data_IF_594398577980
#
_entry.id   IF_594398577980
#
_cell.length_a   1.000
_cell.length_b   1.000
_cell.length_c   1.000
_cell.angle_alpha   90.00
_cell.angle_beta   90.00
_cell.angle_gamma   90.00
#
_symmetry.space_group_name_H-M   'P 1'
#
loop_
_entity.id
_entity.type
_entity.pdbx_description
1 polymer ?
#
# COMPACT_ATOMS: atom_id res chain seq x y z
N UNK A 1 -39.91 15.28 26.40
CA UNK A 1 -40.54 14.37 26.43
C UNK A 1 -39.40 13.86 25.46
N UNK A 2 -38.66 12.38 25.83
CA UNK A 2 -37.32 11.60 24.77
C UNK A 2 -38.36 10.64 23.79
N UNK A 3 -38.17 10.93 22.67
CA UNK A 3 -38.00 10.45 21.35
C UNK A 3 -36.99 9.49 21.57
N UNK A 4 -37.42 8.03 21.35
CA UNK A 4 -36.57 6.77 20.99
C UNK A 4 -36.99 6.58 19.65
N UNK A 5 -35.66 6.81 18.58
CA UNK A 5 -36.02 6.45 17.71
C UNK A 5 -35.51 5.00 17.35
N UNK A 6 -36.38 4.16 17.37
CA UNK A 6 -35.88 2.78 16.89
C UNK A 6 -35.91 2.83 15.03
N UNK A 7 -34.43 2.57 14.74
CA UNK A 7 -34.17 2.13 13.53
C UNK A 7 -34.18 0.35 13.24
N UNK A 8 -35.12 0.14 12.20
CA UNK A 8 -35.21 -1.56 12.22
C UNK A 8 -34.39 -2.35 11.46
N UNK A 9 -33.73 -3.48 11.78
CA UNK A 9 -33.13 -4.33 11.67
C UNK A 9 -33.01 -4.88 10.10
N UNK A 10 -34.53 -4.20 9.54
CA UNK A 10 -33.82 -4.43 7.56
C UNK A 10 -32.91 -4.04 7.05
N UNK A 11 -32.41 -2.36 7.52
CA UNK A 11 -31.21 -2.37 7.18
C UNK A 11 -29.64 -3.06 7.25
N UNK A 12 -29.55 -3.66 8.36
CA UNK A 12 -28.70 -3.92 8.82
C UNK A 12 -28.96 -5.67 7.59
N UNK A 13 -30.15 -6.40 7.20
CA UNK A 13 -30.22 -7.79 6.45
C UNK A 13 -30.21 -6.96 4.79
N UNK A 14 -29.92 -5.42 4.40
CA UNK A 14 -30.06 -5.17 3.10
C UNK A 14 -28.47 -4.68 2.90
N UNK A 15 -27.46 -4.93 3.98
CA UNK A 15 -26.32 -4.47 3.85
C UNK A 15 -25.43 -6.09 4.15
N UNK A 16 -26.00 -6.70 4.81
CA UNK A 16 -25.27 -8.20 4.77
C UNK A 16 -25.91 -9.30 3.53
N UNK A 17 -26.93 -8.74 2.79
CA UNK A 17 -27.23 -8.86 1.48
C UNK A 17 -26.43 -8.53 0.14
N UNK A 18 -25.92 -7.63 0.38
CA UNK A 18 -24.94 -6.72 -0.69
C UNK A 18 -23.83 -7.63 -0.48
N UNK A 19 -23.13 -7.35 0.79
CA UNK A 19 -21.85 -8.28 1.02
C UNK A 19 -21.90 -9.57 0.51
N UNK A 20 -22.61 -10.58 1.02
CA UNK A 20 -22.75 -11.89 0.33
C UNK A 20 -22.99 -11.78 -1.29
N UNK A 21 -23.84 -10.94 -2.11
CA UNK A 21 -23.56 -11.08 -3.27
C UNK A 21 -22.57 -10.44 -3.98
N UNK A 22 -21.79 -9.71 -3.14
CA UNK A 22 -20.10 -9.19 -3.63
C UNK A 22 -18.94 -10.87 -3.42
N UNK A 23 -19.28 -11.24 -2.66
CA UNK A 23 -18.86 -12.61 -2.27
C UNK A 23 -19.24 -13.90 -3.63
N UNK A 24 -20.27 -13.90 -3.43
CA UNK A 24 -20.80 -14.27 -4.79
C UNK A 24 -20.54 -14.58 -5.68
N UNK A 25 -20.38 -13.05 -6.78
CA UNK A 25 -19.54 -12.70 -7.88
C UNK A 25 -18.25 -13.26 -7.74
N UNK A 26 -17.15 -13.36 -6.68
CA UNK A 26 -15.74 -13.69 -7.02
C UNK A 26 -15.86 -15.51 -6.90
N UNK A 27 -16.91 -15.80 -6.03
CA UNK A 27 -16.77 -17.16 -6.23
C UNK A 27 -17.55 -17.59 -7.79
N UNK A 28 -18.00 -17.28 -8.15
CA UNK A 28 -18.79 -17.38 -10.07
C UNK A 28 -17.59 -16.97 -10.47
N UNK A 29 -16.66 -16.32 -10.62
CA UNK A 29 -15.52 -15.65 -11.37
C UNK A 29 -14.33 -17.00 -11.01
N UNK A 30 -14.21 -17.36 -9.89
CA UNK A 30 -13.37 -18.37 -9.86
C UNK A 30 -14.18 -19.72 -10.41
N UNK A 31 -15.55 -19.75 -10.57
CA UNK A 31 -15.76 -21.06 -10.96
C UNK A 31 -16.14 -21.24 -12.54
N UNK A 32 -15.96 -19.63 -12.86
CA UNK A 32 -15.77 -19.66 -14.43
C UNK A 32 -14.70 -19.81 -15.01
N UNK A 33 -13.35 -19.24 -13.94
CA UNK A 33 -12.01 -20.21 -14.61
C UNK A 33 -11.78 -21.49 -14.07
N UNK A 34 -12.32 -21.88 -13.21
CA UNK A 34 -12.44 -23.50 -12.78
C UNK A 34 -13.06 -24.15 -14.12
N UNK A 35 -13.82 -23.55 -14.72
CA UNK A 35 -14.53 -24.14 -15.37
C UNK A 35 -14.41 -24.32 -17.07
N UNK A 36 -13.61 -22.92 -16.87
CA UNK A 36 -12.72 -22.87 -18.12
C UNK A 36 -11.37 -23.72 -18.12
N UNK A 37 -10.68 -24.27 -17.15
CA UNK A 37 -9.55 -24.68 -16.68
C UNK A 37 -10.07 -26.41 -16.83
N UNK A 38 -10.83 -27.01 -16.43
CA UNK A 38 -11.47 -28.15 -16.82
C UNK A 38 -11.90 -28.46 -18.21
N UNK A 39 -12.51 -27.52 -18.78
CA UNK A 39 -12.54 -27.14 -20.30
C UNK A 39 -11.19 -27.59 -21.23
N UNK A 40 -10.12 -26.75 -20.95
CA UNK A 40 -8.74 -26.83 -21.15
C UNK A 40 -8.71 -27.93 -21.07
N UNK A 41 -8.70 -28.56 -20.00
CA UNK A 41 -7.91 -29.80 -19.71
C UNK A 41 -9.41 -31.09 -20.65
N UNK A 42 -10.24 -31.14 -20.80
CA UNK A 42 -11.05 -31.97 -21.38
C UNK A 42 -11.06 -32.04 -22.87
N UNK A 43 -10.51 -30.69 -23.21
CA UNK A 43 -9.94 -30.90 -24.70
C UNK A 43 -8.65 -30.75 -24.93
N UNK A 44 -8.02 -31.62 -24.33
CA UNK A 44 -6.60 -31.86 -24.28
C UNK A 44 -6.99 -33.30 -24.72
N UNK A 45 -6.60 -33.58 -26.38
CA UNK A 45 -7.04 -34.93 -26.66
C UNK A 45 -6.16 -35.89 -25.66
N UNK A 46 -6.70 -37.00 -24.97
CA UNK A 46 -5.99 -37.66 -24.59
C UNK A 46 -5.83 -39.14 -25.66
N UNK A 47 -4.69 -38.55 -26.37
CA UNK A 47 -3.96 -39.97 -27.22
C UNK A 47 -3.64 -40.95 -26.27
N UNK A 48 -4.97 -41.98 -25.91
CA UNK A 48 -4.04 -43.25 -25.26
C UNK A 48 -3.17 -44.12 -25.88
N UNK A 49 -2.11 -43.59 -25.80
CA UNK A 49 -0.98 -44.33 -26.23
C UNK A 49 -1.21 -45.26 -24.54
N UNK A 50 -1.02 -46.47 -24.41
CA UNK A 50 -0.57 -47.19 -23.34
C UNK A 50 0.86 -46.87 -22.40
N UNK A 51 1.00 -45.37 -22.59
CA UNK A 51 2.45 -45.39 -21.54
C UNK A 51 1.74 -45.60 -20.04
N UNK A 52 2.78 -46.45 -19.45
CA UNK A 52 2.88 -46.55 -17.83
C UNK A 52 2.72 -45.21 -17.33
N UNK A 53 1.91 -44.83 -16.20
CA UNK A 53 1.71 -43.81 -15.71
C UNK A 53 3.26 -43.41 -15.49
N UNK A 54 4.19 -42.20 -15.74
CA UNK A 54 5.44 -41.95 -15.54
C UNK A 54 5.37 -42.00 -13.34
N UNK A 55 6.63 -42.60 -13.68
CA UNK A 55 6.76 -42.58 -11.83
C UNK A 55 6.71 -41.52 -11.36
N UNK A 56 6.22 -41.63 -10.21
CA UNK A 56 6.07 -39.88 -9.56
C UNK A 56 7.39 -39.53 -9.24
N UNK A 57 7.45 -37.76 -10.42
CA UNK A 57 9.00 -37.50 -9.70
C UNK A 57 8.91 -37.78 -8.34
N UNK A 58 10.04 -38.08 -7.95
CA UNK A 58 10.28 -37.61 -6.12
C UNK A 58 10.31 -36.26 -6.33
N UNK A 59 9.31 -36.10 -5.37
CA UNK A 59 9.51 -34.10 -4.60
C UNK A 59 10.66 -33.87 -4.68
N UNK A 60 11.75 -33.24 -5.36
CA UNK A 60 12.85 -32.83 -5.33
C UNK A 60 13.02 -32.12 -4.13
N UNK A 61 12.15 -31.16 -3.44
CA UNK A 61 11.71 -30.55 -2.23
C UNK A 61 11.60 -30.86 -0.84
N UNK A 62 11.13 -32.42 -0.89
CA UNK A 62 10.19 -33.16 0.52
C UNK A 62 9.43 -32.67 0.87
N UNK A 63 8.43 -31.38 0.31
CA UNK A 63 7.34 -30.93 1.19
C UNK A 63 6.38 -31.31 1.15
N UNK A 64 5.96 -32.92 0.52
CA UNK A 64 5.19 -33.93 1.54
C UNK A 64 5.36 -34.65 2.48
N UNK A 65 6.65 -34.38 2.77
CA UNK A 65 7.33 -34.96 3.95
C UNK A 65 6.89 -34.63 5.24
N UNK A 66 7.47 -34.75 6.33
CA UNK A 66 7.95 -34.27 7.78
C UNK A 66 8.74 -33.00 7.47
N UNK A 67 8.50 -31.97 8.31
CA UNK A 67 9.71 -30.84 7.96
C UNK A 67 11.20 -30.97 8.26
N UNK A 68 11.94 -31.96 8.56
CA UNK A 68 13.02 -32.17 9.02
C UNK A 68 13.05 -33.09 7.56
N UNK A 69 12.74 -33.19 6.90
CA UNK A 69 12.77 -34.27 5.46
C UNK A 69 12.71 -33.15 4.58
N UNK A 70 12.54 -32.19 4.82
CA UNK A 70 12.51 -30.28 3.67
C UNK A 70 14.34 -30.45 3.24
N UNK A 71 14.12 -30.31 1.63
CA UNK A 71 15.78 -30.34 1.45
C UNK A 71 15.26 -28.60 0.99
N UNK A 72 15.55 -27.82 2.42
CA UNK A 72 15.96 -26.19 2.51
C UNK A 72 17.23 -25.84 1.76
N UNK A 73 18.06 -26.60 1.13
CA UNK A 73 18.91 -26.52 0.23
C UNK A 73 18.14 -25.99 -0.94
N UNK A 74 17.33 -27.40 -1.64
CA UNK A 74 17.21 -27.13 -2.67
C UNK A 74 16.08 -26.66 -3.32
N UNK A 75 15.15 -25.33 -1.64
CA UNK A 75 14.14 -24.77 -1.70
C UNK A 75 15.11 -23.23 -1.89
N UNK A 76 16.37 -23.28 -1.09
CA UNK A 76 16.88 -21.95 -1.42
C UNK A 76 17.45 -21.84 -3.10
N UNK A 77 18.07 -22.95 -4.06
CA UNK A 77 18.74 -22.53 -4.74
C UNK A 77 17.49 -22.15 -5.38
N UNK A 78 16.45 -22.30 -5.61
CA UNK A 78 14.99 -22.04 -6.53
C UNK A 78 14.62 -20.96 -6.09
N UNK A 79 15.19 -20.02 -5.06
CA UNK A 79 14.78 -19.38 -5.16
C UNK A 79 16.24 -18.10 -4.93
N UNK A 80 17.40 -18.25 -5.55
CA UNK A 80 18.07 -17.62 -5.66
C UNK A 80 18.22 -16.53 -6.09
N UNK A 81 18.34 -15.24 -5.98
CA UNK A 81 18.77 -14.24 -7.46
C UNK A 81 19.37 -14.63 -8.47
N UNK A 82 19.14 -15.00 -9.68
CA UNK A 82 20.16 -15.38 -11.13
C UNK A 82 19.16 -16.91 -11.55
N UNK A 83 18.36 -17.84 -10.79
CA UNK A 83 17.49 -18.80 -11.84
C UNK A 83 16.55 -18.36 -12.86
N UNK A 84 16.16 -16.65 -12.67
CA UNK A 84 15.30 -16.40 -13.66
C UNK A 84 13.65 -16.40 -13.06
N UNK A 85 12.85 -16.49 -13.82
CA UNK A 85 11.25 -17.19 -12.85
C UNK A 85 11.53 -18.22 -12.49
N UNK A 86 10.91 -18.35 -11.18
CA UNK A 86 10.93 -20.05 -10.83
C UNK A 86 10.69 -20.96 -11.30
N UNK A 87 11.59 -22.24 -11.96
CA UNK A 87 11.70 -23.17 -13.33
C UNK A 87 10.28 -23.80 -12.17
N UNK A 88 9.91 -23.68 -11.11
CA UNK A 88 9.09 -24.88 -10.68
C UNK A 88 7.90 -23.94 -9.83
N UNK A 89 7.07 -22.91 -10.36
CA UNK A 89 6.01 -21.66 -9.18
C UNK A 89 4.89 -22.74 -8.60
N UNK A 90 5.03 -24.25 -9.17
CA UNK A 90 4.00 -25.40 -8.45
C UNK A 90 4.79 -25.81 -7.29
N UNK A 91 5.67 -25.91 -7.01
CA UNK A 91 6.69 -25.82 -5.63
C UNK A 91 6.52 -24.78 -5.02
N UNK A 92 6.85 -23.56 -4.95
CA UNK A 92 6.92 -22.45 -4.85
C UNK A 92 5.44 -22.21 -3.64
N UNK A 93 4.14 -22.42 -4.17
CA UNK A 93 2.91 -22.75 -3.90
C UNK A 93 2.70 -23.41 -3.30
N UNK A 94 3.29 -24.85 -3.25
CA UNK A 94 3.01 -25.93 -2.38
C UNK A 94 3.83 -25.70 -1.14
N UNK A 95 5.27 -25.40 -1.14
CA UNK A 95 5.95 -25.15 0.17
C UNK A 95 5.27 -23.31 1.12
N UNK A 96 4.59 -22.74 0.15
CA UNK A 96 3.80 -21.71 1.02
C UNK A 96 2.60 -22.39 1.72
N UNK A 97 2.15 -22.82 1.14
CA UNK A 97 0.63 -23.77 1.73
C UNK A 97 1.12 -24.34 3.09
N UNK A 98 2.52 -25.28 2.42
CA UNK A 98 2.74 -26.18 3.58
C UNK A 98 3.08 -25.59 5.07
N UNK A 99 4.56 -24.15 4.79
CA UNK A 99 4.35 -23.55 5.72
C UNK A 99 3.26 -23.10 6.57
N UNK A 100 2.11 -22.87 5.87
CA UNK A 100 0.90 -21.89 6.51
C UNK A 100 0.01 -23.07 7.20
N UNK A 101 0.53 -24.03 6.92
CA UNK A 101 -0.38 -25.28 7.64
C UNK A 101 0.85 -25.76 8.82
N UNK A 102 2.00 -25.11 9.12
CA UNK A 102 3.16 -25.07 10.23
C UNK A 102 2.43 -25.22 11.93
N UNK A 103 2.72 -26.06 12.66
CA UNK A 103 2.60 -25.62 13.71
C UNK A 103 3.34 -25.19 14.16
N UNK A 104 3.92 -24.54 15.94
CA UNK A 104 4.99 -24.08 16.92
C UNK A 104 5.75 -25.21 16.26
N UNK A 105 6.12 -26.54 16.91
CA UNK A 105 6.78 -27.35 16.75
C UNK A 105 7.49 -27.17 15.43
N UNK A 106 6.77 -27.23 14.56
CA UNK A 106 7.44 -27.45 13.04
C UNK A 106 8.38 -26.37 12.91
N UNK A 107 7.50 -25.04 13.21
CA UNK A 107 8.93 -23.92 12.99
C UNK A 107 9.96 -24.03 13.76
N UNK A 108 10.05 -24.37 15.32
CA UNK A 108 11.35 -24.80 15.59
C UNK A 108 12.37 -25.68 15.06
N UNK A 109 11.66 -26.64 14.50
CA UNK A 109 12.30 -28.16 13.73
C UNK A 109 13.24 -26.90 12.74
N UNK A 110 12.09 -26.57 11.83
CA UNK A 110 12.60 -25.58 10.82
C UNK A 110 13.73 -25.10 10.89
N UNK A 111 13.76 -24.10 12.17
CA UNK A 111 14.81 -23.05 12.34
C UNK A 111 16.22 -23.88 12.85
N UNK A 112 15.86 -25.06 13.74
CA UNK A 112 17.20 -25.45 13.86
C UNK A 112 17.82 -26.60 12.57
N UNK A 113 16.90 -27.22 11.97
CA UNK A 113 17.26 -27.46 10.43
C UNK A 113 17.96 -26.56 9.43
N UNK A 114 17.63 -25.00 9.72
CA UNK A 114 18.34 -24.46 8.94
C UNK A 114 19.26 -23.65 8.96
N UNK A 115 19.92 -24.09 11.05
CA UNK A 115 21.40 -23.68 11.56
C UNK A 115 21.85 -24.65 11.39
N UNK A 116 21.87 -25.93 11.03
CA UNK A 116 22.87 -27.04 10.85
C UNK A 116 23.29 -27.01 9.20
N UNK A 117 22.57 -26.34 8.20
CA UNK A 117 23.04 -25.84 6.92
C UNK A 117 24.03 -24.89 6.48
N UNK A 118 24.97 -25.16 6.04
CA UNK A 118 25.79 -24.35 4.95
C UNK A 118 25.56 -23.48 4.34
N UNK A 119 24.31 -22.46 4.74
CA UNK A 119 23.82 -21.86 3.88
C UNK A 119 24.74 -20.18 3.45
N UNK A 120 24.50 -19.95 2.65
CA UNK A 120 25.44 -18.42 2.76
C UNK A 120 24.43 -17.36 3.39
N UNK A 121 25.04 -16.04 3.45
CA UNK A 121 23.69 -15.24 4.39
C UNK A 121 22.47 -14.10 3.55
N UNK A 122 23.07 -14.59 2.42
CA UNK A 122 21.38 -13.89 1.59
C UNK A 122 20.40 -15.49 1.50
N UNK A 123 20.67 -16.74 1.19
CA UNK A 123 20.26 -17.52 1.06
C UNK A 123 19.41 -17.95 2.57
N UNK A 124 20.09 -18.00 3.87
CA UNK A 124 19.58 -17.44 5.30
C UNK A 124 18.67 -16.71 5.34
N UNK A 125 19.22 -15.46 4.97
CA UNK A 125 18.44 -14.32 4.98
C UNK A 125 16.28 -14.55 4.40
N UNK A 126 16.95 -14.81 3.15
CA UNK A 126 15.53 -15.49 2.04
C UNK A 126 14.73 -16.33 2.82
N UNK A 127 15.30 -17.81 3.55
CA UNK A 127 14.41 -18.86 4.22
C UNK A 127 14.14 -18.07 5.40
N UNK A 128 14.40 -17.42 6.52
CA UNK A 128 14.02 -16.82 8.19
C UNK A 128 13.73 -16.06 7.12
N UNK A 129 13.32 -14.75 6.14
CA UNK A 129 12.22 -14.29 6.42
C UNK A 129 10.67 -15.22 6.01
N UNK A 130 11.08 -15.85 5.29
CA UNK A 130 9.73 -16.72 5.10
C UNK A 130 9.46 -17.00 6.06
N UNK A 131 9.93 -17.81 6.52
CA UNK A 131 9.42 -18.74 8.44
C UNK A 131 8.92 -17.61 9.26
N UNK A 132 9.75 -16.39 9.11
CA UNK A 132 9.50 -15.76 10.25
C UNK A 132 7.95 -15.09 9.94
N UNK A 133 7.62 -14.91 8.59
CA UNK A 133 6.38 -14.42 8.33
C UNK A 133 5.12 -15.93 8.87
N UNK A 134 5.73 -17.05 8.50
CA UNK A 134 4.52 -18.00 8.83
C UNK A 134 4.24 -17.93 10.09
N UNK A 135 5.51 -17.88 10.92
CA UNK A 135 5.57 -17.99 12.96
C UNK A 135 5.27 -17.35 13.15
N UNK A 136 5.23 -15.85 12.16
CA UNK A 136 4.18 -14.28 12.96
C UNK A 136 2.80 -14.75 12.81
N UNK A 137 1.89 -15.61 11.86
CA UNK A 137 1.04 -15.77 11.59
C UNK A 137 0.47 -16.71 12.69
N UNK A 138 1.17 -17.69 13.40
CA UNK A 138 0.83 -18.46 14.34
C UNK A 138 0.44 -17.91 15.65
N UNK A 139 2.18 -17.62 16.01
CA UNK A 139 2.66 -17.09 17.65
C UNK A 139 2.97 -15.13 17.42
N UNK A 140 2.24 -14.53 17.36
CA UNK A 140 2.46 -13.82 16.85
C UNK A 140 3.39 -12.91 17.83
N UNK A 141 2.92 -13.07 19.20
CA UNK A 141 3.91 -13.00 20.56
C UNK A 141 4.52 -13.30 20.55
N UNK A 142 5.09 -14.96 20.04
CA UNK A 142 6.59 -15.46 20.77
C UNK A 142 7.43 -14.83 19.47
N UNK A 143 6.67 -14.70 17.85
CA UNK A 143 7.51 -14.64 17.07
C UNK A 143 8.40 -12.59 17.75
N UNK A 144 8.04 -11.91 18.06
CA UNK A 144 8.15 -10.41 18.48
C UNK A 144 9.17 -10.56 19.81
N UNK A 145 8.88 -11.41 20.38
CA UNK A 145 9.94 -11.89 21.79
C UNK A 145 11.33 -12.70 20.86
N UNK A 146 10.76 -13.28 20.05
CA UNK A 146 12.03 -14.40 19.25
C UNK A 146 12.93 -13.83 18.43
N UNK A 147 12.67 -12.57 17.66
CA UNK A 147 13.01 -11.62 16.90
C UNK A 147 13.21 -10.62 16.83
N UNK A 148 12.99 -10.43 18.21
CA UNK A 148 13.04 -8.64 18.83
C UNK A 148 14.51 -8.28 18.31
N UNK A 149 15.38 -8.74 18.07
CA UNK A 149 16.98 -8.06 18.45
C UNK A 149 17.35 -8.04 16.76
N UNK A 150 16.35 -8.55 15.20
CA UNK A 150 16.29 -8.04 14.30
C UNK A 150 15.47 -6.80 14.16
N UNK A 151 15.09 -5.91 15.04
CA UNK A 151 14.33 -4.97 15.22
C UNK A 151 15.65 -3.64 14.97
N UNK A 152 16.88 -3.92 15.45
CA UNK A 152 17.77 -3.12 15.84
C UNK A 152 18.70 -2.77 13.98
N UNK A 153 19.11 -1.66 13.95
CA UNK A 153 19.34 -1.03 12.28
C UNK A 153 18.52 -1.18 11.46
N UNK A 154 18.72 -1.91 10.15
CA UNK A 154 18.68 -1.50 8.84
C UNK A 154 17.45 -2.81 8.52
N UNK A 155 17.53 -3.62 9.25
CA UNK A 155 16.84 -5.18 8.40
C UNK A 155 15.27 -4.71 8.26
N UNK A 156 14.82 -4.01 6.86
CA UNK A 156 13.52 -4.00 6.25
C UNK A 156 12.90 -4.66 6.35
N UNK A 157 13.49 -6.04 6.26
CA UNK A 157 12.36 -7.47 5.60
C UNK A 157 11.55 -8.02 6.89
N UNK A 158 12.45 -8.08 8.01
CA UNK A 158 11.93 -9.19 9.14
C UNK A 158 11.36 -8.06 10.18
N UNK A 159 11.55 -6.49 9.63
CA UNK A 159 10.76 -5.61 10.65
C UNK A 159 9.46 -5.61 10.08
N UNK A 160 9.43 -5.80 8.84
CA UNK A 160 7.97 -5.46 7.91
C UNK A 160 7.03 -6.85 8.45
N UNK A 161 7.82 -7.54 7.91
CA UNK A 161 6.63 -9.25 9.02
C UNK A 161 6.24 -8.96 10.35
N UNK A 162 7.56 -8.65 11.08
CA UNK A 162 7.33 -8.34 12.81
C UNK A 162 6.21 -6.84 13.05
N UNK A 163 6.35 -5.99 12.56
CA UNK A 163 5.15 -5.11 12.30
C UNK A 163 4.01 -5.80 12.05
N UNK A 164 3.43 -6.47 11.27
CA UNK A 164 2.75 -7.23 11.03
C UNK A 164 1.57 -8.17 12.16
N UNK A 165 3.14 -8.94 12.60
CA UNK A 165 2.64 -9.85 13.65
C UNK A 165 2.45 -8.99 14.88
N UNK A 166 2.99 -7.65 15.39
CA UNK A 166 2.42 -6.93 16.28
C UNK A 166 1.14 -5.89 15.74
N UNK A 167 0.42 -5.42 14.53
CA UNK A 167 -0.82 -5.03 14.57
C UNK A 167 -1.49 -6.56 14.95
N UNK A 168 -1.52 -7.64 14.57
CA UNK A 168 -1.92 -8.71 14.78
C UNK A 168 -2.76 -8.90 16.17
N UNK A 169 -1.22 -8.35 16.79
CA UNK A 169 -1.52 -8.48 18.47
C UNK A 169 -2.17 -8.15 18.78
N UNK A 170 -1.95 -6.48 18.43
CA UNK A 170 -2.53 -5.54 18.91
C UNK A 170 -4.25 -5.31 18.68
N UNK A 171 -4.40 -6.04 17.95
CA UNK A 171 -5.68 -6.39 17.70
C UNK A 171 -6.27 -7.29 18.25
N UNK A 172 -5.81 -7.89 18.94
CA UNK A 172 -6.34 -9.28 20.13
C UNK A 172 -6.38 -8.68 21.60
N UNK A 173 -5.11 -7.91 21.95
CA UNK A 173 -4.94 -7.25 23.30
C UNK A 173 -3.69 -6.43 23.46
N UNK A 174 -4.67 -4.97 23.10
CA UNK A 174 -3.69 -3.76 22.83
C UNK A 174 -2.93 -3.21 23.82
N UNK A 175 -3.56 -3.25 24.87
CA UNK A 175 -2.88 -3.04 26.39
C UNK A 175 -1.44 -3.74 26.26
N UNK A 176 -1.63 -4.81 26.21
CA UNK A 176 -0.03 -6.00 26.42
C UNK A 176 1.04 -5.69 25.35
N UNK A 177 0.29 -5.53 23.97
CA UNK A 177 1.16 -4.80 22.93
C UNK A 177 1.82 -3.52 22.85
N UNK A 178 0.84 -2.93 23.57
CA UNK A 178 1.83 -1.58 23.97
C UNK A 178 2.55 -1.60 25.20
N UNK A 179 2.55 -2.23 25.91
CA UNK A 179 3.30 -2.74 26.98
C UNK A 179 4.61 -3.25 26.57
N UNK A 180 4.86 -4.03 25.62
CA UNK A 180 5.70 -4.98 25.04
C UNK A 180 6.65 -3.88 24.06
N UNK A 181 6.22 -3.02 23.24
CA UNK A 181 6.41 -2.30 22.35
C UNK A 181 7.09 -1.26 23.35
N UNK A 182 6.69 -0.26 24.63
CA UNK A 182 7.37 0.34 25.24
C UNK A 182 8.63 -0.03 26.09
N UNK A 183 8.69 -1.58 26.51
CA UNK A 183 9.62 -2.35 26.90
C UNK A 183 10.84 -2.73 25.62
N UNK A 184 10.39 -2.68 25.11
CA UNK A 184 11.21 -3.12 23.86
C UNK A 184 11.98 -1.78 23.13
N UNK A 185 11.55 -0.46 23.42
CA UNK A 185 11.93 0.91 23.01
C UNK A 185 12.86 0.60 24.30
N UNK A 186 12.64 0.77 25.77
CA UNK A 186 13.41 0.90 26.74
C UNK A 186 14.75 -0.27 26.70
N UNK A 187 14.48 -1.53 26.22
CA UNK A 187 15.70 -1.94 26.52
C UNK A 187 16.74 -1.49 24.82
N UNK A 188 16.10 -0.33 24.10
CA UNK A 188 17.09 -0.32 22.67
C UNK A 188 16.74 -0.97 21.34
N UNK A 189 15.84 -1.90 21.26
CA UNK A 189 15.61 -2.89 20.00
C UNK A 189 15.28 -1.86 19.19
N UNK A 190 14.92 -0.59 19.00
CA UNK A 190 14.24 0.24 17.86
C UNK A 190 15.30 1.16 18.09
N UNK A 191 16.78 1.07 18.47
CA UNK A 191 17.87 2.28 18.54
C UNK A 191 18.78 1.71 17.25
N UNK A 192 18.46 2.94 16.01
CA UNK A 192 19.20 3.45 14.94
C UNK A 192 20.88 3.12 15.14
N UNK A 193 21.63 2.52 14.53
CA UNK A 193 23.25 2.97 14.32
C UNK A 193 23.13 4.44 13.21
N UNK A 194 22.46 4.18 12.03
CA UNK A 194 22.50 5.44 11.44
C UNK A 194 22.44 6.92 11.66
N UNK A 195 23.30 7.59 11.13
CA UNK A 195 23.51 9.15 11.96
C UNK A 195 22.35 10.03 11.76
N UNK A 196 21.43 9.79 11.34
CA UNK A 196 19.96 10.77 11.25
C UNK A 196 19.47 9.93 12.62
N UNK A 197 19.60 9.04 13.20
CA UNK A 197 18.94 8.22 14.31
C UNK A 197 17.85 7.82 14.05
N UNK A 198 17.51 7.33 12.86
CA UNK A 198 16.04 6.92 12.21
C UNK A 198 15.96 5.49 12.59
N UNK A 199 14.87 5.08 12.89
CA UNK A 199 14.56 3.96 13.16
C UNK A 199 13.44 3.31 12.34
N UNK A 200 13.13 3.09 11.06
CA UNK A 200 12.37 2.91 10.28
C UNK A 200 11.51 1.23 10.74
N UNK A 201 12.19 0.73 11.21
CA UNK A 201 10.89 -0.01 12.11
C UNK A 201 10.35 0.32 13.27
N UNK A 202 10.79 1.14 14.26
CA UNK A 202 10.26 1.83 15.28
C UNK A 202 8.68 2.79 14.38
N UNK A 203 9.45 3.32 13.43
CA UNK A 203 8.26 4.36 12.42
C UNK A 203 6.76 3.18 12.47
N UNK A 204 7.68 1.80 11.66
CA UNK A 204 6.40 1.18 11.25
C UNK A 204 5.50 0.30 12.33
N UNK A 205 6.05 0.45 13.64
CA UNK A 205 5.23 -0.42 14.48
C UNK A 205 4.47 0.74 15.22
N UNK A 206 5.06 1.95 15.76
CA UNK A 206 4.26 2.88 15.82
C UNK A 206 2.94 3.41 14.81
N UNK A 207 3.50 3.02 13.56
CA UNK A 207 2.29 3.60 12.73
C UNK A 207 0.99 2.23 12.75
N UNK A 208 1.58 1.16 13.10
CA UNK A 208 0.47 0.11 12.97
C UNK A 208 -0.54 0.43 14.46
N UNK A 209 0.43 0.94 15.85
CA UNK A 209 -0.41 1.05 16.78
C UNK A 209 -1.19 2.32 16.86
N UNK A 210 -0.76 3.24 15.96
CA UNK A 210 -1.64 4.27 15.96
C UNK A 210 -3.15 4.24 15.23
N UNK A 211 -2.95 3.41 14.56
CA UNK A 211 -4.17 3.00 13.65
C UNK A 211 -5.38 2.41 14.87
N UNK A 212 -5.01 2.09 16.05
CA UNK A 212 -5.77 1.21 17.07
C UNK A 212 -5.87 2.13 18.02
N UNK A 213 -4.77 3.62 18.06
CA UNK A 213 -5.03 4.17 19.29
C UNK A 213 -5.89 5.30 18.99
N UNK A 214 -5.95 5.71 17.67
CA UNK A 214 -7.28 6.78 17.10
C UNK A 214 -8.57 6.70 17.23
N UNK A 215 -8.57 5.55 17.25
CA UNK A 215 -9.87 5.47 17.57
C UNK A 215 -10.58 4.80 19.15
N UNK A 216 -9.80 4.15 20.04
CA UNK A 216 -9.49 4.02 21.12
C UNK A 216 -9.18 5.16 21.94
N UNK A 217 -7.72 5.90 21.75
CA UNK A 217 -7.64 6.48 22.70
C UNK A 217 -6.85 7.62 22.13
N UNK A 218 -6.97 8.54 21.61
CA UNK A 218 -6.35 9.53 20.65
C UNK A 218 -5.24 9.95 21.25
N UNK A 219 -5.55 10.94 22.75
CA UNK A 219 -4.76 11.03 23.63
C UNK A 219 -3.07 10.53 23.85
N UNK A 220 -3.29 9.44 24.08
CA UNK A 220 -2.32 8.34 24.05
C UNK A 220 -1.88 8.26 22.17
N UNK A 221 -2.56 8.18 21.27
CA UNK A 221 -1.89 8.70 19.95
C UNK A 221 -1.25 9.85 20.31
N UNK A 222 -1.64 10.58 20.36
CA UNK A 222 -1.12 11.94 20.53
C UNK A 222 0.70 12.37 21.34
N UNK A 223 0.34 12.06 22.30
CA UNK A 223 1.51 11.48 23.05
C UNK A 223 2.62 10.76 22.18
N UNK A 224 2.38 9.69 21.62
CA UNK A 224 2.82 8.75 20.80
C UNK A 224 4.22 10.00 19.71
N UNK A 225 3.28 10.59 19.07
CA UNK A 225 3.69 10.92 17.97
C UNK A 225 4.51 12.22 18.16
N UNK A 226 3.96 12.87 19.58
CA UNK A 226 4.66 13.69 19.79
C UNK A 226 6.38 13.42 20.80
N UNK A 227 6.68 12.01 21.46
CA UNK A 227 7.79 11.26 21.38
C UNK A 227 8.86 11.51 20.41
N UNK A 228 8.41 11.05 19.11
CA UNK A 228 8.95 11.49 17.97
C UNK A 228 9.54 12.53 17.67
N UNK A 229 11.30 13.00 17.53
CA UNK A 229 11.48 13.93 16.75
C UNK A 229 10.81 14.77 15.69
N UNK A 230 10.17 15.59 15.44
CA UNK A 230 9.41 16.24 14.38
C UNK A 230 10.39 16.27 12.90
N UNK A 231 10.64 15.79 12.36
CA UNK A 231 11.48 15.37 11.22
C UNK A 231 10.78 14.13 10.57
N UNK A 232 10.72 12.78 11.96
CA UNK A 232 9.88 11.49 11.88
C UNK A 232 8.31 11.81 12.17
N UNK A 233 7.94 12.56 12.55
CA UNK A 233 6.41 12.37 12.91
C UNK A 233 5.86 12.62 11.14
N UNK A 234 6.46 13.35 10.33
CA UNK A 234 5.98 13.44 9.19
C UNK A 234 5.86 11.86 8.20
N UNK A 235 6.95 11.09 8.36
CA UNK A 235 7.36 9.78 8.23
C UNK A 235 6.64 8.69 8.62
N UNK A 236 5.80 8.64 10.05
CA UNK A 236 5.14 8.39 10.59
C UNK A 236 3.74 8.38 10.52
N UNK A 237 3.19 9.78 10.41
CA UNK A 237 1.69 9.80 9.54
C UNK A 237 1.52 9.23 8.07
N UNK A 238 2.83 9.08 7.46
CA UNK A 238 3.11 8.64 6.19
C UNK A 238 2.89 7.09 6.21
N UNK A 239 3.77 6.48 7.11
CA UNK A 239 3.87 5.05 7.06
C UNK A 239 2.26 4.63 7.49
N UNK A 240 1.27 5.21 8.42
CA UNK A 240 -0.07 4.59 8.84
C UNK A 240 -0.53 4.19 6.99
N UNK A 241 -0.92 2.44 6.86
CA UNK A 241 -1.23 2.01 6.50
C UNK A 241 -2.90 1.36 6.11
N UNK A 242 -2.94 1.36 7.27
CA UNK A 242 -4.62 1.38 7.28
C UNK A 242 -5.38 2.65 8.42
N UNK A 243 -5.97 3.31 7.73
CA UNK A 243 -6.62 4.29 8.03
C UNK A 243 -7.85 4.21 9.47
N UNK A 244 -7.73 5.13 10.10
CA UNK A 244 -8.67 4.82 11.26
C UNK A 244 -10.24 5.81 11.01
N UNK A 245 -11.23 5.11 10.95
CA UNK A 245 -12.73 5.86 10.47
C UNK A 245 -12.75 7.11 11.33
N UNK A 246 -12.08 7.18 12.10
CA UNK A 246 -11.77 8.60 13.02
C UNK A 246 -11.02 9.76 12.67
N UNK A 247 -11.94 10.03 11.34
CA UNK A 247 -11.07 11.22 10.72
C UNK A 247 -10.91 12.91 11.36
N UNK A 248 -11.55 12.88 12.20
CA UNK A 248 -11.42 13.69 13.29
C UNK A 248 -10.49 14.13 13.88
N UNK A 249 -10.43 12.59 14.94
CA UNK A 249 -9.08 12.03 15.56
C UNK A 249 -7.29 12.13 14.92
N UNK A 250 -7.99 11.77 13.61
CA UNK A 250 -6.79 12.00 12.76
C UNK A 250 -6.12 13.10 12.50
N UNK A 251 -7.01 13.79 11.83
CA UNK A 251 -6.72 15.33 11.66
C UNK A 251 -6.17 16.16 12.59
N UNK A 252 -7.03 16.20 13.99
CA UNK A 252 -6.38 17.12 15.01
C UNK A 252 -4.69 16.23 15.03
N UNK A 253 -4.62 14.96 15.44
CA UNK A 253 -3.39 14.66 15.05
C UNK A 253 -2.27 15.07 14.84
N UNK A 254 -2.78 15.08 13.27
CA UNK A 254 -1.83 16.24 12.03
C UNK A 254 -1.69 17.45 12.30
N UNK A 255 -2.29 18.29 12.63
CA UNK A 255 -2.51 19.45 13.15
C UNK A 255 -1.32 19.89 14.35
N UNK A 256 -1.57 19.07 15.42
CA UNK A 256 -1.21 19.16 16.76
C UNK A 256 0.44 18.69 16.23
N UNK A 257 0.81 17.46 15.52
CA UNK A 257 2.19 17.23 15.56
C UNK A 257 3.09 18.08 15.48
N UNK A 258 2.81 19.48 14.44
CA UNK A 258 3.74 20.37 13.53
C UNK A 258 3.75 21.78 14.17
N UNK A 259 5.24 22.44 14.52
CA UNK A 259 4.73 24.03 14.57
C UNK A 259 4.48 24.40 13.67
N UNK A 260 5.05 24.39 12.21
CA UNK A 260 4.66 24.82 11.19
C UNK A 260 3.21 24.43 10.35
N UNK A 261 1.85 25.80 10.54
CA UNK A 261 0.94 24.59 9.65
C UNK A 261 0.87 24.32 8.34
N UNK A 262 2.04 24.85 7.24
CA UNK A 262 2.16 24.40 6.65
C UNK A 262 2.17 22.95 6.49
N UNK A 263 3.03 22.17 7.18
CA UNK A 263 3.80 21.04 7.32
C UNK A 263 2.34 20.16 7.85
N UNK A 264 1.37 20.56 8.66
CA UNK A 264 0.15 19.71 8.73
C UNK A 264 -0.87 20.17 7.95
N UNK A 265 -0.95 20.47 6.95
CA UNK A 265 -2.03 20.73 5.75
C UNK A 265 -1.18 19.57 4.55
N UNK A 266 0.33 20.10 4.54
CA UNK A 266 0.65 18.73 3.77
C UNK A 266 0.68 17.51 4.24
N UNK A 267 0.56 17.26 5.58
CA UNK A 267 0.52 15.67 6.03
C UNK A 267 -1.20 15.42 5.79
N UNK A 268 -1.91 15.72 5.97
CA UNK A 268 -3.09 16.34 5.94
C UNK A 268 -3.85 15.95 4.08
N UNK A 269 -3.08 16.54 3.12
CA UNK A 269 -3.47 16.12 2.45
C UNK A 269 -2.43 15.27 1.16
N UNK A 270 -1.75 14.71 2.24
CA UNK A 270 -1.07 12.93 1.73
C UNK A 270 -2.25 12.42 2.62
N UNK A 271 -2.61 12.45 3.96
CA UNK A 271 -3.67 11.63 4.64
C UNK A 271 -5.04 11.46 3.72
N UNK A 272 -5.36 12.43 2.73
CA UNK A 272 -6.60 12.52 2.26
C UNK A 272 -6.58 11.90 1.16
N UNK A 273 -5.23 12.06 0.15
CA UNK A 273 -4.91 10.90 -0.80
C UNK A 273 -5.31 9.85 -0.58
N UNK A 274 -5.01 9.16 0.23
CA UNK A 274 -4.96 7.82 0.64
C UNK A 274 -6.15 7.23 0.37
N UNK A 275 -7.32 7.89 0.71
CA UNK A 275 -9.12 7.75 0.71
C UNK A 275 -9.01 7.87 -1.23
N UNK A 276 -8.39 8.33 -1.68
CA UNK A 276 -8.81 8.67 -2.99
C UNK A 276 -8.94 6.90 -3.69
N UNK A 277 -9.78 6.24 -4.74
CA UNK A 277 -9.28 5.28 -5.21
C UNK A 277 -9.88 5.31 -6.93
N UNK A 278 -9.16 4.85 -7.94
CA UNK A 278 -9.34 5.44 -9.20
C UNK A 278 -11.11 4.90 -9.17
N UNK A 279 -11.43 6.22 -10.32
CA UNK A 279 -12.81 6.49 -10.52
C UNK A 279 -13.54 6.70 -9.39
N UNK A 280 -13.36 7.38 -8.16
CA UNK A 280 -13.83 7.34 -7.16
C UNK A 280 -13.12 8.39 -5.54
N UNK A 281 -13.87 9.84 -5.51
CA UNK A 281 -13.87 10.04 -4.30
C UNK A 281 -14.40 10.21 -3.25
N UNK A 282 -15.58 9.63 -2.97
CA UNK A 282 -16.44 9.38 -2.07
C UNK A 282 -15.79 9.23 -0.60
N UNK A 283 -14.10 8.47 -0.77
CA UNK A 283 -14.01 8.53 0.93
C UNK A 283 -13.10 9.60 1.05
N UNK A 284 -12.60 10.22 -0.06
CA UNK A 284 -11.78 12.01 -0.02
C UNK A 284 -12.76 12.76 0.69
N UNK A 285 -14.24 12.52 0.06
CA UNK A 285 -15.07 13.64 0.83
C UNK A 285 -15.79 13.28 2.08
N UNK A 286 -16.00 12.00 2.49
CA UNK A 286 -16.39 11.55 3.98
C UNK A 286 -14.98 12.16 4.76
N UNK A 287 -13.26 12.21 4.47
CA UNK A 287 -12.25 12.45 5.17
C UNK A 287 -12.43 14.08 4.95
N UNK A 288 -12.69 14.86 4.41
CA UNK A 288 -12.83 16.48 4.27
C UNK A 288 -14.19 16.85 5.36
N UNK A 289 -15.20 16.11 5.10
CA UNK A 289 -16.30 16.83 5.45
C UNK A 289 -16.16 15.77 7.09
N UNK A 290 -15.98 14.60 7.74
CA UNK A 290 -16.32 14.60 8.60
C UNK A 290 -14.75 14.59 9.56
N UNK A 291 -13.66 15.27 8.97
CA UNK A 291 -12.36 15.68 9.98
C UNK A 291 -12.60 17.33 10.04
N UNK A 292 -13.41 17.75 9.50
CA UNK A 292 -13.43 19.24 9.44
C UNK A 292 -12.89 20.15 8.78
N UNK A 293 -11.95 20.06 7.74
CA UNK A 293 -10.81 20.47 6.74
C UNK A 293 -10.97 21.76 6.62
N UNK A 294 -10.07 22.76 6.87
CA UNK A 294 -10.44 24.30 6.60
C UNK A 294 -9.90 24.35 4.92
N UNK A 295 -10.47 25.27 4.30
CA UNK A 295 -10.32 26.05 2.62
C UNK A 295 -8.55 25.50 2.29
N UNK A 296 -7.57 25.52 3.64
CA UNK A 296 -6.39 25.55 2.73
C UNK A 296 -6.13 24.07 3.00
N UNK A 297 -6.66 23.06 3.80
CA UNK A 297 -6.17 21.85 3.96
C UNK A 297 -7.36 21.37 2.98
N UNK A 298 -8.18 21.21 2.28
CA UNK A 298 -9.33 21.08 1.54
C UNK A 298 -8.38 21.24 0.11
N UNK A 299 -7.97 22.34 -0.21
CA UNK A 299 -6.87 22.28 -1.26
C UNK A 299 -5.77 21.73 -1.60
N UNK A 300 -5.19 21.70 -0.04
CA UNK A 300 -4.39 20.52 -0.33
C UNK A 300 -4.37 18.51 -0.47
N UNK A 301 -5.71 18.45 -0.14
CA UNK A 301 -6.27 17.45 -0.12
C UNK A 301 -6.86 16.94 -1.62
N UNK A 302 -7.51 18.15 -2.14
CA UNK A 302 -7.79 18.16 -3.33
C UNK A 302 -6.49 17.90 -4.64
N UNK A 303 -5.74 18.83 -4.23
CA UNK A 303 -4.13 18.52 -5.44
C UNK A 303 -3.55 17.25 -5.11
N UNK A 304 -3.68 16.58 -3.95
CA UNK A 304 -3.09 15.53 -3.59
C UNK A 304 -3.74 14.40 -4.12
N UNK A 305 -5.02 14.20 -3.89
CA UNK A 305 -6.16 13.47 -4.19
C UNK A 305 -6.28 12.87 -5.91
N UNK A 306 -6.10 14.56 -6.42
CA UNK A 306 -6.83 14.06 -7.92
C UNK A 306 -5.84 13.04 -8.71
N UNK A 307 -4.43 13.00 -8.11
CA UNK A 307 -3.54 11.76 -9.35
C UNK A 307 -4.20 10.40 -9.38
N UNK A 308 -4.94 9.97 -7.28
CA UNK A 308 -4.95 8.58 -7.47
C UNK A 308 -6.34 8.36 -8.26
N UNK A 309 -7.24 9.66 -8.22
CA UNK A 309 -8.35 9.29 -9.37
C UNK A 309 -8.28 8.50 -10.72
N UNK A 310 -6.68 8.27 -11.78
CA UNK A 310 -6.57 7.81 -12.71
C UNK A 310 -5.31 6.70 -12.15
N UNK A 311 -5.31 6.49 -11.22
CA UNK A 311 -4.12 5.50 -10.36
C UNK A 311 -4.77 3.92 -11.29
N UNK A 312 -5.16 3.26 -11.84
CA UNK A 312 -5.83 2.57 -13.05
C UNK A 312 -5.39 1.84 -14.02
N UNK A 313 -5.10 0.37 -13.94
CA UNK A 313 -4.48 -0.13 -15.57
C UNK A 313 -5.02 0.09 -16.61
N UNK A 314 -6.32 1.48 -17.17
CA UNK A 314 -6.85 1.66 -18.18
C UNK A 314 -6.33 2.59 -18.57
N UNK A 315 -6.70 3.23 -19.92
CA UNK A 315 -6.60 3.83 -20.47
C UNK A 315 -7.00 5.89 -20.14
N UNK A 316 -6.72 6.73 -20.14
CA UNK A 316 -7.26 7.86 -19.73
C UNK A 316 -8.53 8.48 -20.43
N UNK A 317 -9.86 9.05 -19.92
CA UNK A 317 -10.52 9.51 -21.08
C UNK A 317 -10.89 10.83 -20.73
N UNK A 318 -11.66 11.51 -21.91
CA UNK A 318 -11.96 13.00 -21.42
C UNK A 318 -13.55 12.89 -20.17
N UNK A 319 -14.11 12.04 -19.86
CA UNK A 319 -15.09 11.68 -19.26
C UNK A 319 -14.34 11.93 -17.79
N UNK A 320 -13.15 10.95 -17.48
CA UNK A 320 -12.09 11.16 -16.28
C UNK A 320 -11.83 12.54 -15.41
N UNK A 321 -11.47 13.63 -17.24
CA UNK A 321 -10.67 14.51 -17.07
C UNK A 321 -11.91 15.32 -16.37
N UNK A 322 -13.10 15.28 -16.89
CA UNK A 322 -14.15 16.30 -16.39
C UNK A 322 -14.53 15.70 -15.33
N UNK A 323 -14.59 14.77 -15.00
CA UNK A 323 -15.20 14.16 -13.21
C UNK A 323 -14.08 14.66 -12.58
N UNK A 324 -12.55 14.76 -12.47
CA UNK A 324 -11.57 15.50 -11.75
C UNK A 324 -12.13 16.71 -11.48
N UNK A 325 -12.17 17.26 -12.80
CA UNK A 325 -12.27 18.77 -12.70
C UNK A 325 -13.76 19.34 -11.97
N UNK A 326 -14.55 18.96 -11.89
CA UNK A 326 -15.86 19.09 -11.54
C UNK A 326 -15.72 18.96 -9.79
N UNK A 327 -15.25 17.74 -9.36
CA UNK A 327 -14.97 17.63 -8.25
C UNK A 327 -14.26 18.30 -7.49
N UNK A 328 -13.04 18.47 -8.08
CA UNK A 328 -11.92 20.17 -7.31
C UNK A 328 -12.46 21.35 -7.76
N UNK A 329 -13.15 21.49 -8.91
CA UNK A 329 -14.63 22.93 -8.51
C UNK A 329 -15.23 23.09 -7.48
N UNK A 330 -15.79 21.74 -6.77
CA UNK A 330 -17.15 22.43 -5.85
C UNK A 330 -16.31 22.09 -4.50
N UNK A 331 -14.78 21.64 -4.45
CA UNK A 331 -14.35 21.41 -3.02
C UNK A 331 -13.22 22.47 -2.84
N UNK A 332 -12.77 22.65 -4.03
CA UNK A 332 -11.50 23.85 -3.95
C UNK A 332 -11.62 24.61 -5.33
N UNK A 333 -12.39 25.73 -5.23
CA UNK A 333 -13.03 26.70 -6.67
C UNK A 333 -11.59 27.03 -6.75
N UNK A 334 -11.50 27.33 -8.06
CA UNK A 334 -10.47 27.95 -8.58
C UNK A 334 -8.85 26.48 -8.82
N UNK A 335 -9.14 25.08 -8.23
CA UNK A 335 -8.18 24.35 -8.46
C UNK A 335 -8.80 23.22 -9.29
N UNK A 336 -9.92 23.59 -10.39
CA UNK A 336 -9.68 22.16 -11.35
C UNK A 336 -8.70 21.96 -11.80
N UNK A 337 -8.46 23.10 -12.60
CA UNK A 337 -7.10 23.14 -14.23
C UNK A 337 -6.07 22.24 -13.22
N UNK A 338 -5.69 23.10 -12.28
CA UNK A 338 -4.12 22.62 -11.33
C UNK A 338 -4.65 20.80 -11.02
N UNK A 339 -5.34 20.67 -10.39
CA UNK A 339 -5.94 19.22 -10.57
C UNK A 339 -6.13 18.28 -11.58
N UNK A 340 -6.46 18.64 -12.45
CA UNK A 340 -6.79 18.28 -13.74
C UNK A 340 -4.94 17.89 -14.25
N UNK A 341 -4.57 18.96 -14.37
CA UNK A 341 -2.84 18.63 -14.88
C UNK A 341 -2.23 17.62 -13.79
N UNK A 342 -2.22 17.67 -12.78
CA UNK A 342 -1.71 16.81 -11.89
C UNK A 342 -2.10 15.59 -11.80
N UNK A 343 -3.45 14.92 -12.03
CA UNK A 343 -3.66 13.75 -12.13
C UNK A 343 -3.20 13.47 -13.27
N UNK A 344 -3.02 13.86 -15.10
CA UNK A 344 -2.85 13.62 -16.07
C UNK A 344 -1.26 13.38 -16.16
N UNK A 345 -0.52 14.58 -15.18
CA UNK A 345 0.96 13.87 -14.93
C UNK A 345 1.23 12.80 -14.35
N UNK A 346 0.39 12.08 -13.62
CA UNK A 346 0.40 11.14 -12.86
C UNK A 346 0.18 9.97 -13.54
N UNK A 347 -1.00 9.95 -14.65
CA UNK A 347 -1.37 8.80 -15.61
C UNK A 347 0.00 8.65 -16.45
N UNK A 348 0.79 9.53 -16.46
CA UNK A 348 2.10 9.32 -17.63
C UNK A 348 2.93 8.35 -17.13
N UNK A 349 2.64 7.86 -16.06
CA UNK A 349 3.66 6.82 -15.53
C UNK A 349 3.02 5.58 -15.80
N UNK A 350 2.00 5.52 -16.22
CA UNK A 350 1.21 4.24 -16.86
C UNK A 350 1.96 3.94 -18.25
N UNK A 351 1.88 2.88 -18.54
CA UNK A 351 2.40 2.04 -19.66
C UNK A 351 1.22 2.29 -20.58
N UNK A 352 -0.07 2.45 -20.19
CA UNK A 352 -1.10 2.26 -20.69
C UNK A 352 -1.54 3.59 -21.66
N UNK A 353 -1.23 4.92 -21.38
CA UNK A 353 -0.89 5.87 -21.68
C UNK A 353 0.50 6.47 -22.33
N UNK A 354 0.02 7.14 -23.65
CA UNK A 354 1.30 7.76 -24.08
C UNK A 354 1.02 9.08 -23.92
N UNK A 355 1.88 9.90 -23.47
CA UNK A 355 2.34 11.19 -23.68
C UNK A 355 1.49 12.19 -24.03
N UNK A 356 1.57 12.20 -25.55
CA UNK A 356 0.45 12.59 -26.71
C UNK A 356 -0.62 12.74 -26.21
N UNK A 357 -1.25 11.68 -26.17
CA UNK A 357 -2.79 11.37 -25.54
C UNK A 357 -2.80 12.01 -23.99
N UNK A 358 -2.16 12.28 -23.52
CA UNK A 358 -2.62 12.73 -22.16
C UNK A 358 -2.30 14.40 -22.32
N UNK A 359 -1.36 14.74 -23.47
CA UNK A 359 -0.87 16.24 -23.55
C UNK A 359 -2.53 16.50 -24.30
N UNK A 360 -3.00 15.77 -25.57
CA UNK A 360 -4.10 16.02 -26.07
C UNK A 360 -5.13 16.38 -25.20
N UNK A 361 -5.60 15.73 -24.11
CA UNK A 361 -6.86 15.81 -23.13
C UNK A 361 -6.14 17.03 -22.40
N UNK A 362 -5.11 17.05 -21.99
CA UNK A 362 -4.68 18.72 -21.44
C UNK A 362 -5.24 19.71 -22.40
N UNK A 363 -4.89 19.37 -23.39
CA UNK A 363 -5.40 20.72 -24.68
C UNK A 363 -7.11 20.51 -24.57
N UNK A 364 -7.53 19.47 -24.21
CA UNK A 364 -9.25 19.17 -24.62
C UNK A 364 -10.36 20.04 -23.42
N UNK A 365 -9.62 19.87 -21.92
CA UNK A 365 -10.12 20.32 -21.07
C UNK A 365 -10.28 21.60 -20.79
N UNK A 366 -11.12 22.32 -20.80
CA UNK A 366 -11.56 23.75 -21.30
C UNK A 366 -12.51 24.11 -20.62
N UNK A 367 -13.12 24.74 -18.75
CA UNK A 367 -13.65 24.79 -18.18
C UNK A 367 -14.11 26.58 -18.58
N UNK A 368 -13.22 27.44 -18.73
CA UNK A 368 -13.49 29.02 -18.69
C UNK A 368 -12.75 29.51 -20.18
N UNK A 369 -12.63 28.54 -21.21
CA UNK A 369 -11.76 29.26 -22.64
C UNK A 369 -10.28 29.06 -22.43
N UNK A 370 -10.14 28.82 -21.15
CA UNK A 370 -8.70 29.31 -20.79
C UNK A 370 -7.95 27.25 -20.51
N UNK A 371 -7.09 26.77 -21.25
CA UNK A 371 -6.64 25.21 -20.62
C UNK A 371 -4.96 25.65 -19.96
N UNK A 372 -4.27 26.84 -20.00
CA UNK A 372 -2.74 27.27 -19.67
C UNK A 372 -2.33 26.52 -18.14
N UNK A 373 -3.65 26.58 -17.22
CA UNK A 373 -3.23 26.07 -15.76
C UNK A 373 -3.16 24.74 -15.87
N UNK A 374 -4.30 23.88 -16.88
CA UNK A 374 -3.94 22.79 -17.36
C UNK A 374 -2.60 22.24 -18.10
N UNK A 375 -2.37 22.88 -18.75
CA UNK A 375 -0.47 22.42 -19.32
C UNK A 375 0.35 22.94 -18.47
N UNK A 376 -0.03 23.71 -17.48
CA UNK A 376 1.16 23.73 -16.70
C UNK A 376 1.27 23.20 -15.65
N UNK A 377 0.40 22.59 -14.73
CA UNK A 377 0.49 21.49 -13.98
C UNK A 377 1.10 20.31 -14.87
N UNK A 378 0.44 20.25 -15.92
CA UNK A 378 0.96 18.76 -16.37
C UNK A 378 2.55 18.91 -16.92
N UNK A 379 2.91 20.05 -17.75
CA UNK A 379 4.36 20.48 -17.51
C UNK A 379 5.57 20.16 -16.48
N UNK A 380 4.85 21.11 -15.57
CA UNK A 380 5.70 20.84 -14.30
C UNK A 380 5.56 19.51 -14.11
N UNK A 381 5.11 18.18 -13.67
CA UNK A 381 4.84 17.47 -13.09
C UNK A 381 5.16 16.01 -14.17
N UNK A 382 5.73 16.87 -15.45
CA UNK A 382 6.05 15.05 -16.40
C UNK A 382 7.41 15.48 -16.52
N UNK A 383 8.73 16.51 -15.98
CA UNK A 383 9.08 16.54 -16.60
C UNK A 383 11.02 15.87 -16.45
N UNK A 384 10.59 14.58 -15.37
CA UNK A 384 11.55 13.41 -15.89
C UNK A 384 12.05 13.31 -17.41
N UNK A 385 13.09 13.11 -17.61
CA UNK A 385 14.08 13.57 -18.99
C UNK A 385 13.42 12.75 -20.21
N UNK A 386 12.82 12.06 -19.92
CA UNK A 386 12.48 11.00 -21.68
C UNK A 386 11.49 11.98 -22.18
N UNK A 387 10.57 13.20 -22.34
CA UNK A 387 9.69 13.78 -22.52
C UNK A 387 9.74 15.51 -22.72
N UNK A 388 10.99 15.77 -22.35
CA UNK A 388 11.43 17.02 -22.68
C UNK A 388 10.86 17.88 -23.80
N UNK A 389 11.29 17.28 -25.52
CA UNK A 389 10.77 17.90 -26.57
C UNK A 389 9.62 18.00 -26.68
N UNK A 390 8.84 17.10 -26.42
CA UNK A 390 6.89 17.23 -26.26
C UNK A 390 6.43 17.84 -25.64
N UNK A 391 7.61 18.33 -24.40
CA UNK A 391 6.96 19.30 -23.60
C UNK A 391 7.23 20.28 -24.11
N UNK A 392 8.08 20.66 -24.75
CA UNK A 392 8.58 21.92 -25.73
C UNK A 392 7.33 22.04 -26.97
N UNK A 393 6.93 21.29 -27.23
CA UNK A 393 6.08 21.38 -28.01
C UNK A 393 4.32 21.81 -27.68
N UNK A 394 4.39 20.80 -26.43
CA UNK A 394 2.90 21.41 -25.84
C UNK A 394 2.73 22.72 -24.87
N UNK A 395 4.47 23.71 -24.91
CA UNK A 395 4.36 24.89 -24.34
C UNK A 395 4.11 25.29 -25.03
N UNK A 396 3.99 25.35 -26.90
CA UNK A 396 3.41 26.22 -27.70
C UNK A 396 1.73 26.71 -27.57
N UNK A 397 1.31 25.70 -26.96
CA UNK A 397 -0.36 25.64 -26.69
C UNK A 397 -0.87 26.80 -25.19
N UNK A 398 0.15 27.20 -24.74
CA UNK A 398 0.03 28.00 -23.44
C UNK A 398 -0.18 29.38 -23.86
N UNK A 399 -1.15 30.46 -23.58
CA UNK A 399 -1.62 31.60 -24.45
C UNK A 399 -0.98 32.56 -23.80
N UNK A 400 -0.83 31.93 -22.35
CA UNK A 400 0.12 33.41 -21.42
C UNK A 400 1.50 33.71 -21.74
N UNK A 401 1.96 34.51 -22.26
CA UNK A 401 3.54 34.63 -22.30
C UNK A 401 5.01 34.53 -21.31
N UNK A 402 4.40 35.20 -19.96
CA UNK A 402 4.72 35.06 -18.96
C UNK A 402 5.09 33.68 -18.12
N UNK A 403 3.63 33.29 -17.91
CA UNK A 403 3.75 31.48 -17.68
C UNK A 403 4.67 30.79 -18.98
N UNK A 404 4.40 31.09 -20.16
CA UNK A 404 5.15 29.84 -21.32
C UNK A 404 6.73 30.24 -20.80
N UNK A 405 7.36 31.66 -20.83
CA UNK A 405 8.31 31.34 -20.33
C UNK A 405 9.47 31.23 -19.29
N UNK A 406 7.99 31.17 -18.18
CA UNK A 406 8.70 30.24 -17.14
C UNK A 406 8.66 29.26 -17.27
N UNK A 407 7.89 28.21 -17.88
CA UNK A 407 8.30 27.13 -18.07
C UNK A 407 8.76 26.62 -18.89
N UNK A 408 9.08 27.08 -19.96
CA UNK A 408 10.77 27.65 -21.20
C UNK A 408 11.99 27.22 -19.53
N UNK A 409 11.81 27.97 -19.33
CA UNK A 409 13.18 28.23 -18.11
C UNK A 409 12.98 26.84 -17.42
N UNK A 410 11.72 25.90 -16.64
CA UNK A 410 12.01 25.15 -15.62
C UNK A 410 12.22 23.95 -16.73
N UNK A 411 11.91 24.05 -17.97
CA UNK A 411 12.49 22.72 -19.59
C UNK A 411 13.70 22.84 -19.48
N UNK A 412 14.32 24.29 -19.45
CA UNK A 412 16.17 24.10 -19.74
C UNK A 412 17.05 23.62 -18.97
N UNK A 413 16.44 24.18 -17.38
CA UNK A 413 17.05 23.50 -16.10
C UNK A 413 16.78 21.85 -16.26
#
# INVERSE_FOLDING_TARGET
MKLRLIAPPAAAILLVGTWVGFQQKSISSLREETVSLEQAIARTPVMAAEATPPAPKRDKYGLDGPVDEINWKAVVEQMSPGSGRPDDLGAMLRLHNRIAAFSLDDFEAAFAALDQLDLSPAQRLTLDNLLIEGYASVDPQGALRRFSDRLQGDDTRASWHLSKAFNQWANQDLPTAIAWMDQAIQEGKFDSKSLDNRNSARIRFEAQLLNHLIQSDPAAAQARVMDLPEDQRIELLESMRNEPDNFAALAKLARDSFSESSKSINALGGLGSRHASPGSFEKVNRFIEDAGLSQMEIDAVVKQSAPQYLASDRAVTSEDIRAIGAWAAEKSPGSDAEAVGLALARASWSQKNTYENLAALAKSYDPDGNNDAVIAAFIRNTTNNPNRERAMELLQSVSDPTLRAELEQQLQN
#
